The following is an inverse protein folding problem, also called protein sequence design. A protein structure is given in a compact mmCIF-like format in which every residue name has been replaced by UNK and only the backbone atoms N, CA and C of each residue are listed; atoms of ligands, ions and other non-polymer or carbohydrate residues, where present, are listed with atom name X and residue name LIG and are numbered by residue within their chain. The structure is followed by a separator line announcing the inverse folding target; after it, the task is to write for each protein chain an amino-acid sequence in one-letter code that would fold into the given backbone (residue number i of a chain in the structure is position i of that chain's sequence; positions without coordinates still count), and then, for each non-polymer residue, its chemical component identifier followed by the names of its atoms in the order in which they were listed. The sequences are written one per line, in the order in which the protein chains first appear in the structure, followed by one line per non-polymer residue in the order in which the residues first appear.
data_IF_516733508738
#
_entry.id   IF_516733508738
#
_cell.length_a   1.000
_cell.length_b   1.000
_cell.length_c   1.000
_cell.angle_alpha   90.00
_cell.angle_beta   90.00
_cell.angle_gamma   90.00
#
_symmetry.space_group_name_H-M   'P 1'
#
loop_
_entity.id
_entity.type
_entity.pdbx_description
1 polymer ?
#
# COMPACT_ATOMS: atom_id res chain seq x y z
N UNK A 1 11.96 -32.00 3.37
CA UNK A 1 11.32 -31.84 2.06
C UNK A 1 10.58 -30.78 2.36
N UNK A 2 11.52 -29.55 2.06
CA UNK A 2 10.14 -28.11 2.83
C UNK A 2 8.77 -28.41 1.37
N UNK A 3 7.48 -28.36 2.13
CA UNK A 3 6.59 -27.87 1.09
C UNK A 3 7.17 -26.70 0.19
N UNK A 4 6.44 -26.89 -1.17
CA UNK A 4 6.62 -25.96 -1.92
C UNK A 4 5.12 -25.55 -2.39
N UNK A 5 4.83 -24.16 -1.47
CA UNK A 5 3.43 -23.85 -1.48
C UNK A 5 3.60 -22.45 -2.29
N UNK A 6 2.69 -22.93 -3.42
CA UNK A 6 2.34 -21.73 -4.63
C UNK A 6 2.33 -20.37 -4.56
N UNK A 7 0.86 -20.17 -3.72
CA UNK A 7 0.67 -19.26 -2.68
C UNK A 7 0.16 -18.61 -1.42
N UNK A 8 1.93 -18.32 -0.87
CA UNK A 8 1.93 -17.91 0.75
C UNK A 8 1.19 -16.49 0.64
N UNK A 9 0.12 -16.15 1.15
CA UNK A 9 0.26 -14.35 1.80
C UNK A 9 1.06 -14.89 3.33
N UNK A 10 1.47 -13.87 3.52
CA UNK A 10 2.09 -13.10 5.01
C UNK A 10 1.34 -11.81 5.24
N UNK A 11 0.34 -11.80 6.58
CA UNK A 11 0.17 -10.96 6.96
C UNK A 11 1.37 -10.50 8.26
N UNK A 12 1.45 -9.03 8.21
CA UNK A 12 2.61 -8.77 9.70
C UNK A 12 1.97 -7.31 10.20
N UNK A 13 1.18 -7.77 11.50
CA UNK A 13 0.45 -6.72 12.21
C UNK A 13 1.54 -6.44 13.17
N UNK A 14 1.69 -4.75 13.41
CA UNK A 14 3.16 -4.22 14.09
C UNK A 14 2.34 -3.24 15.27
N UNK A 15 1.68 -3.98 16.06
CA UNK A 15 1.20 -3.08 17.02
C UNK A 15 1.49 -2.77 18.50
N UNK A 16 0.99 -1.63 19.02
CA UNK A 16 1.43 -1.21 20.13
C UNK A 16 2.26 -2.46 21.11
N UNK A 17 1.33 -3.02 21.40
CA UNK A 17 1.23 -4.47 23.17
C UNK A 17 2.03 -5.26 21.66
N UNK A 18 1.69 -6.05 20.78
CA UNK A 18 1.98 -6.85 20.25
C UNK A 18 2.25 -6.78 19.02
N UNK A 19 3.36 -8.00 18.49
CA UNK A 19 3.64 -7.65 16.60
C UNK A 19 2.96 -9.23 16.34
N UNK A 20 2.17 -9.45 15.26
CA UNK A 20 1.80 -10.67 15.05
C UNK A 20 2.08 -10.70 13.43
N UNK A 21 2.79 -12.16 13.20
CA UNK A 21 2.97 -12.36 12.17
C UNK A 21 1.94 -13.61 11.69
N UNK A 22 0.94 -13.91 10.33
CA UNK A 22 0.81 -15.01 9.92
C UNK A 22 0.71 -15.05 8.94
N UNK A 23 1.02 -16.55 8.89
CA UNK A 23 1.15 -17.38 7.42
C UNK A 23 0.01 -18.02 7.03
N UNK A 24 -0.58 -17.47 5.37
CA UNK A 24 -1.86 -18.46 5.23
C UNK A 24 -1.58 -18.78 3.68
N UNK A 25 -2.06 -20.06 3.09
CA UNK A 25 -2.21 -19.99 1.80
C UNK A 25 -3.65 -20.21 1.57
N UNK A 26 -3.93 -19.42 0.15
CA UNK A 26 -4.63 -19.11 -0.56
C UNK A 26 -5.59 -20.81 -1.21
N UNK A 27 -6.32 -21.26 -1.30
CA UNK A 27 -6.86 -22.29 -1.74
C UNK A 27 -7.35 -21.90 -3.09
N UNK A 28 -8.01 -23.11 -4.31
CA UNK A 28 -8.41 -23.09 -5.18
C UNK A 28 -9.71 -22.36 -4.98
N UNK A 29 -10.19 -22.52 -4.21
CA UNK A 29 -11.86 -21.83 -4.29
C UNK A 29 -11.69 -21.03 -3.39
N UNK A 30 -10.35 -20.12 -3.13
CA UNK A 30 -10.44 -18.73 -2.76
C UNK A 30 -10.48 -17.93 -1.15
N UNK A 31 -10.36 -19.59 -0.86
CA UNK A 31 -10.55 -19.36 0.96
C UNK A 31 -9.27 -19.77 1.33
N UNK A 32 -8.73 -18.83 2.87
CA UNK A 32 -7.58 -18.69 3.34
C UNK A 32 -7.18 -19.82 4.33
N UNK A 33 -6.30 -20.86 4.19
CA UNK A 33 -5.89 -21.57 5.29
C UNK A 33 -5.02 -20.98 5.85
N UNK A 34 -4.61 -20.94 7.23
CA UNK A 34 -3.63 -20.61 8.19
C UNK A 34 -2.91 -21.62 8.53
N UNK A 35 -1.55 -21.63 7.97
CA UNK A 35 -1.03 -22.55 8.14
C UNK A 35 0.47 -22.44 9.49
N UNK A 36 0.60 -20.82 9.77
CA UNK A 36 1.37 -20.55 10.93
C UNK A 36 1.13 -19.25 11.49
N UNK A 37 1.62 -18.84 12.82
CA UNK A 37 1.36 -17.82 13.11
C UNK A 37 2.56 -17.43 14.19
N UNK A 38 2.89 -16.07 14.21
CA UNK A 38 3.73 -16.02 15.48
C UNK A 38 3.83 -14.59 16.64
N UNK A 39 3.70 -14.54 17.71
CA UNK A 39 3.16 -13.56 18.14
C UNK A 39 4.72 -13.38 18.97
N UNK A 40 4.95 -12.11 19.06
CA UNK A 40 5.70 -11.04 19.98
C UNK A 40 5.68 -9.69 20.71
N UNK A 41 5.47 -9.64 22.03
CA UNK A 41 5.79 -8.44 22.98
C UNK A 41 6.32 -7.47 21.79
N UNK A 42 5.31 -6.25 21.71
CA UNK A 42 5.69 -5.24 20.76
C UNK A 42 7.02 -3.97 22.08
N UNK A 43 7.97 -3.53 21.56
CA UNK A 43 8.89 -3.14 23.21
C UNK A 43 9.24 -2.27 22.02
N UNK A 44 9.53 -1.51 21.12
CA UNK A 44 9.71 -0.12 20.12
C UNK A 44 8.56 0.33 19.84
N UNK A 45 7.40 0.29 20.12
CA UNK A 45 6.28 1.08 19.36
C UNK A 45 5.84 2.11 20.72
N UNK A 46 5.25 3.02 20.63
CA UNK A 46 4.30 3.89 21.31
C UNK A 46 3.82 4.70 20.58
N UNK A 47 1.77 4.21 21.06
CA UNK A 47 0.98 4.82 20.21
C UNK A 47 1.07 5.07 18.65
N UNK A 48 0.83 3.72 18.30
CA UNK A 48 1.10 3.57 16.69
C UNK A 48 2.36 4.43 16.25
N UNK A 49 3.74 4.63 16.90
CA UNK A 49 4.98 5.78 16.50
C UNK A 49 6.26 4.35 17.09
N UNK A 50 6.83 4.37 16.05
CA UNK A 50 8.38 3.33 16.81
C UNK A 50 9.70 4.70 17.04
N UNK A 51 9.59 4.10 18.56
CA UNK A 51 9.94 5.01 19.44
C UNK A 51 11.82 4.49 19.36
N UNK A 52 11.42 2.97 19.44
CA UNK A 52 12.97 2.43 18.71
C UNK A 52 13.12 1.87 17.77
N UNK A 53 13.94 1.87 17.10
CA UNK A 53 13.67 1.16 16.15
C UNK A 53 14.67 -0.89 16.16
N UNK A 54 15.64 -0.63 16.92
CA UNK A 54 16.16 -1.85 17.15
C UNK A 54 15.01 -3.03 17.77
N UNK A 55 15.01 -1.86 18.75
CA UNK A 55 13.63 -3.07 20.14
C UNK A 55 12.68 -3.24 18.92
N UNK A 56 11.62 -2.65 17.88
CA UNK A 56 11.16 -3.12 17.40
C UNK A 56 11.18 -4.11 16.06
N UNK A 57 12.47 -4.24 15.60
CA UNK A 57 13.15 -5.13 14.78
C UNK A 57 13.28 -6.41 15.55
N UNK A 58 13.92 -6.23 16.56
CA UNK A 58 13.81 -8.01 17.19
C UNK A 58 12.40 -8.38 17.61
N UNK A 59 11.33 -7.62 18.02
CA UNK A 59 9.91 -8.45 17.96
C UNK A 59 9.60 -8.69 17.10
N UNK A 60 9.67 -7.59 15.93
CA UNK A 60 9.19 -8.17 14.41
C UNK A 60 10.20 -9.71 14.37
N UNK A 61 11.14 -9.67 14.48
CA UNK A 61 12.09 -10.84 13.98
C UNK A 61 11.64 -12.41 15.10
N UNK A 62 11.30 -12.05 16.57
CA UNK A 62 10.83 -12.76 17.13
C UNK A 62 9.59 -13.50 16.20
N UNK A 63 8.28 -12.81 16.22
CA UNK A 63 7.13 -13.11 15.93
C UNK A 63 7.37 -13.72 14.39
N UNK A 64 8.31 -13.20 13.40
CA UNK A 64 8.55 -13.64 11.73
C UNK A 64 9.06 -15.27 11.98
N UNK A 65 10.14 -15.28 12.76
CA UNK A 65 10.44 -16.91 13.12
C UNK A 65 10.00 -17.67 13.63
N UNK A 66 9.09 -17.39 14.83
CA UNK A 66 8.09 -18.35 15.45
C UNK A 66 6.69 -18.78 14.32
N UNK A 67 6.81 -17.79 13.33
CA UNK A 67 5.47 -18.27 12.29
C UNK A 67 6.20 -18.91 11.40
N UNK A 68 7.30 -18.71 10.74
CA UNK A 68 8.16 -19.58 10.04
C UNK A 68 8.28 -21.19 10.20
N UNK A 69 8.52 -21.01 11.63
CA UNK A 69 8.70 -22.67 12.02
C UNK A 69 7.65 -23.40 12.44
N UNK A 70 6.36 -22.21 12.48
CA UNK A 70 5.01 -23.13 12.76
C UNK A 70 4.68 -23.86 11.64
N UNK A 71 4.89 -22.47 10.12
CA UNK A 71 4.24 -22.87 8.76
C UNK A 71 5.25 -23.58 8.09
N UNK A 72 6.35 -24.12 8.58
CA UNK A 72 7.23 -24.69 8.07
C UNK A 72 8.01 -24.00 6.44
N UNK A 73 7.99 -22.60 6.49
CA UNK A 73 8.39 -22.09 5.08
C UNK A 73 9.17 -20.58 5.96
N UNK A 74 9.69 -20.25 4.69
CA UNK A 74 10.59 -19.26 4.77
C UNK A 74 9.89 -17.83 4.34
N UNK A 75 9.84 -16.54 5.25
CA UNK A 75 8.72 -15.41 4.76
C UNK A 75 10.34 -14.24 4.36
N UNK A 76 9.60 -14.41 3.02
CA UNK A 76 10.26 -13.40 1.97
C UNK A 76 9.57 -12.15 1.81
N UNK A 77 8.26 -12.19 1.82
CA UNK A 77 7.50 -11.16 1.70
C UNK A 77 6.44 -10.53 2.35
N UNK A 78 5.95 -9.38 3.15
CA UNK A 78 4.75 -9.59 4.00
C UNK A 78 3.69 -8.67 3.41
N UNK A 79 2.88 -8.27 3.59
CA UNK A 79 1.82 -7.84 3.58
C UNK A 79 1.47 -6.68 5.13
N UNK A 80 1.93 -5.18 5.52
CA UNK A 80 1.25 -4.84 6.67
C UNK A 80 0.70 -3.65 6.17
N UNK A 81 -0.30 -3.51 7.20
CA UNK A 81 -0.34 -2.11 7.82
C UNK A 81 -0.08 -1.03 8.07
N UNK A 82 -0.56 -0.03 8.27
CA UNK A 82 0.18 1.69 8.42
C UNK A 82 -0.47 1.95 9.28
N UNK A 83 -0.67 2.59 10.64
CA UNK A 83 -1.34 3.47 11.09
C UNK A 83 -0.85 4.39 12.06
N UNK A 84 -1.57 5.76 12.09
CA UNK A 84 -0.89 6.41 13.26
C UNK A 84 -1.51 7.99 13.00
N UNK A 85 -1.29 8.96 13.84
CA UNK A 85 -1.52 10.09 13.72
C UNK A 85 -1.11 10.97 12.54
N UNK A 86 0.67 10.35 12.05
CA UNK A 86 1.65 11.12 11.03
C UNK A 86 0.81 10.30 9.77
N UNK A 87 0.33 9.92 9.46
CA UNK A 87 -0.53 9.11 8.42
C UNK A 87 -1.32 10.20 8.03
N UNK A 88 -1.55 10.55 6.62
CA UNK A 88 -2.61 11.91 6.73
C UNK A 88 -2.74 11.62 4.95
N UNK A 89 -4.06 12.09 4.69
CA UNK A 89 -4.62 11.99 3.63
C UNK A 89 -5.36 13.50 2.96
N UNK A 90 -4.59 13.77 1.84
CA UNK A 90 -4.85 14.78 1.00
C UNK A 90 -5.24 15.19 -0.55
N UNK A 91 -6.67 15.64 -0.84
CA UNK A 91 -6.90 15.46 -2.06
C UNK A 91 -6.08 16.94 -2.69
N UNK A 92 -5.95 15.96 -3.75
CA UNK A 92 -5.62 17.15 -5.33
C UNK A 92 -5.92 17.06 -6.47
N UNK A 93 -5.35 18.04 -7.13
CA UNK A 93 -6.30 17.90 -8.82
C UNK A 93 -5.17 18.21 -9.47
N UNK A 94 -4.17 17.44 -10.21
CA UNK A 94 -3.84 17.50 -11.74
C UNK A 94 -4.58 18.02 -13.07
N UNK A 95 -4.11 18.64 -13.74
CA UNK A 95 -4.69 19.36 -15.27
C UNK A 95 -3.21 19.41 -16.35
N UNK A 96 -3.76 18.70 -17.33
CA UNK A 96 -3.27 18.73 -18.42
C UNK A 96 -3.52 18.80 -20.26
N UNK A 97 -3.26 19.19 -20.51
CA UNK A 97 -3.41 19.97 -22.31
C UNK A 97 -2.75 18.28 -22.46
N UNK A 98 -4.30 17.91 -23.63
CA UNK A 98 -4.29 16.82 -25.11
C UNK A 98 -3.96 17.38 -25.96
N UNK A 99 -2.96 17.19 -26.53
CA UNK A 99 -2.51 17.65 -28.11
C UNK A 99 -2.95 17.11 -28.89
N UNK A 100 -3.29 15.90 -29.08
CA UNK A 100 -3.53 15.13 -29.99
C UNK A 100 -4.98 15.06 -30.23
N UNK A 101 -6.20 15.85 -29.12
CA UNK A 101 -7.50 15.80 -29.18
C UNK A 101 -8.17 14.57 -28.78
N UNK A 102 -7.10 13.39 -28.23
CA UNK A 102 -7.31 12.23 -27.66
C UNK A 102 -6.86 11.84 -26.84
N UNK A 103 -7.11 11.22 -25.84
CA UNK A 103 -6.52 11.18 -24.24
C UNK A 103 -5.79 9.44 -24.67
N UNK A 104 -4.67 9.89 -24.78
CA UNK A 104 -3.57 8.57 -24.52
C UNK A 104 -3.29 8.38 -22.84
N UNK A 105 -2.65 7.26 -23.14
CA UNK A 105 -1.90 6.81 -21.59
C UNK A 105 -1.31 7.89 -21.67
N UNK A 106 -0.48 8.21 -21.90
CA UNK A 106 0.84 9.20 -21.42
C UNK A 106 -0.02 10.54 -20.88
N UNK A 107 -1.03 11.32 -21.32
CA UNK A 107 -1.81 12.19 -20.34
C UNK A 107 -2.09 11.75 -19.27
N UNK A 108 -2.60 10.45 -19.34
CA UNK A 108 -3.17 9.94 -17.97
C UNK A 108 -1.79 10.12 -17.21
N UNK A 109 -1.09 9.14 -17.64
CA UNK A 109 0.37 9.47 -16.78
C UNK A 109 0.97 10.47 -16.38
N UNK A 110 0.77 11.59 -17.14
CA UNK A 110 1.52 13.05 -16.80
C UNK A 110 0.46 13.89 -16.20
N UNK A 111 -1.03 13.44 -15.92
CA UNK A 111 -2.25 14.32 -15.15
C UNK A 111 -1.75 13.87 -13.93
N UNK A 112 -1.42 12.76 -13.75
CA UNK A 112 -1.74 11.71 -12.38
C UNK A 112 -0.18 12.60 -11.76
N UNK A 113 0.78 12.52 -12.40
CA UNK A 113 1.93 13.37 -11.91
C UNK A 113 2.39 14.73 -11.75
N UNK A 114 1.53 15.55 -11.98
CA UNK A 114 0.95 17.11 -11.94
C UNK A 114 0.16 16.99 -10.37
N UNK A 115 -1.19 15.85 -10.29
CA UNK A 115 -1.60 15.87 -9.37
C UNK A 115 -0.41 15.50 -8.18
N UNK A 116 0.40 14.79 -8.00
CA UNK A 116 1.38 14.49 -7.13
C UNK A 116 2.50 15.56 -6.72
N UNK A 117 2.24 16.36 -7.55
CA UNK A 117 3.37 17.43 -7.27
C UNK A 117 2.77 18.36 -6.28
N UNK A 118 2.40 18.49 -5.20
CA UNK A 118 1.65 19.03 -4.17
C UNK A 118 2.83 18.86 -3.67
N UNK A 119 2.99 20.58 -3.27
CA UNK A 119 3.78 20.59 -2.02
C UNK A 119 3.94 19.41 -0.87
N UNK A 120 4.44 18.33 -0.37
CA UNK A 120 4.53 17.55 0.71
C UNK A 120 6.17 18.34 1.13
N UNK A 121 5.78 18.45 2.26
CA UNK A 121 7.22 18.48 3.70
C UNK A 121 8.28 17.63 3.55
N UNK A 122 9.29 17.92 2.82
CA UNK A 122 10.31 17.17 2.80
C UNK A 122 10.68 15.93 4.19
N UNK A 123 9.66 15.92 4.97
CA UNK A 123 9.82 15.20 6.37
C UNK A 123 8.78 14.10 5.79
N UNK A 124 8.18 14.05 4.46
CA UNK A 124 6.98 13.37 4.48
C UNK A 124 6.90 12.53 2.96
N UNK A 125 6.38 11.28 2.70
CA UNK A 125 6.42 10.63 1.47
C UNK A 125 5.27 10.49 1.23
N UNK A 126 4.62 10.14 0.18
CA UNK A 126 3.04 9.89 -0.27
C UNK A 126 3.34 8.07 -0.24
N UNK A 127 2.75 7.09 0.16
CA UNK A 127 2.49 6.11 0.41
C UNK A 127 1.76 5.85 -0.79
N UNK A 128 0.76 6.45 -1.09
CA UNK A 128 -0.53 6.09 -2.09
C UNK A 128 -0.79 7.30 -2.53
N UNK A 129 -1.16 7.07 -4.45
CA UNK A 129 -1.70 8.44 -4.89
C UNK A 129 -2.98 7.18 -5.56
N UNK A 130 -3.75 7.95 -5.34
CA UNK A 130 -5.60 6.89 -5.78
C UNK A 130 -6.21 7.86 -6.62
N UNK A 131 -6.44 7.80 -8.04
CA UNK A 131 -7.34 8.72 -8.82
C UNK A 131 -8.64 8.56 -8.56
N UNK A 132 -9.49 9.48 -8.10
CA UNK A 132 -10.64 9.72 -7.82
C UNK A 132 -12.13 9.46 -9.26
N UNK A 133 -11.47 10.49 -9.97
CA UNK A 133 -12.52 11.12 -10.84
C UNK A 133 -11.31 11.65 -12.21
N UNK A 134 -11.88 11.23 -12.99
CA UNK A 134 -10.90 11.78 -14.57
C UNK A 134 -12.25 12.81 -14.96
N UNK A 135 -11.91 14.01 -15.62
CA UNK A 135 -12.71 15.42 -16.36
C UNK A 135 -12.09 15.43 -17.57
N UNK A 136 -12.94 15.44 -18.24
CA UNK A 136 -12.27 15.62 -20.01
C UNK A 136 -13.46 17.25 -20.05
N UNK A 137 -12.84 18.26 -20.58
CA UNK A 137 -13.30 19.42 -20.55
C UNK A 137 -14.72 19.97 -19.98
N UNK A 138 -14.28 19.21 -18.15
CA UNK A 138 -16.03 19.75 -18.10
C UNK A 138 -16.63 18.64 -16.83
N UNK A 139 -16.35 17.34 -18.01
CA UNK A 139 -17.40 16.24 -18.45
C UNK A 139 -16.24 15.17 -17.27
N UNK A 140 -17.43 14.61 -15.89
CA UNK A 140 -16.88 13.44 -15.33
C UNK A 140 -16.87 12.21 -16.12
N UNK A 141 -15.62 11.33 -15.94
CA UNK A 141 -15.70 10.14 -16.67
C UNK A 141 -14.67 8.99 -16.25
N UNK A 142 -14.98 7.95 -16.60
CA UNK A 142 -14.16 6.70 -15.63
C UNK A 142 -13.24 6.32 -16.26
N UNK A 143 -13.37 5.96 -17.40
CA UNK A 143 -11.98 5.39 -18.18
C UNK A 143 -11.82 6.83 -19.47
N UNK A 144 -10.63 7.49 -19.49
CA UNK A 144 -10.42 8.92 -20.00
C UNK A 144 -9.92 8.54 -21.49
N UNK A 145 -9.30 7.12 -21.45
CA UNK A 145 -8.12 6.49 -22.62
C UNK A 145 -9.49 6.44 -23.89
N UNK A 146 -8.66 6.91 -25.08
CA UNK A 146 -9.41 7.36 -26.29
C UNK A 146 -10.47 8.05 -26.65
N UNK A 147 -10.75 8.78 -25.25
CA UNK A 147 -11.79 9.70 -25.39
C UNK A 147 -11.38 11.16 -26.17
N UNK A 148 -12.10 12.11 -26.75
CA UNK A 148 -11.97 13.40 -27.26
C UNK A 148 -11.93 14.47 -26.72
N UNK A 149 -11.23 15.45 -26.30
CA UNK A 149 -11.17 16.44 -25.52
C UNK A 149 -9.59 17.13 -25.76
N UNK A 150 -9.99 18.51 -25.18
CA UNK A 150 -8.43 19.53 -25.27
C UNK A 150 -7.94 19.66 -23.77
N UNK A 151 -8.31 18.93 -22.87
CA UNK A 151 -8.10 19.06 -21.29
C UNK A 151 -8.57 18.25 -20.64
N UNK A 152 -7.50 17.42 -19.91
CA UNK A 152 -7.53 16.51 -19.07
C UNK A 152 -7.20 16.62 -17.69
N UNK A 153 -8.23 16.19 -16.62
CA UNK A 153 -8.07 16.59 -15.14
C UNK A 153 -8.07 15.49 -14.53
N UNK A 154 -7.25 15.41 -13.26
CA UNK A 154 -7.57 13.96 -12.16
C UNK A 154 -7.46 14.57 -10.97
N UNK A 155 -8.60 14.08 -9.92
CA UNK A 155 -8.76 14.53 -8.97
C UNK A 155 -8.05 13.43 -8.35
N UNK A 156 -7.49 13.39 -7.50
CA UNK A 156 -6.74 12.21 -6.71
C UNK A 156 -6.92 12.16 -5.22
N UNK A 157 -6.51 11.03 -4.54
CA UNK A 157 -6.65 10.87 -2.90
C UNK A 157 -4.90 10.37 -2.98
N UNK A 158 -4.20 11.49 -1.96
CA UNK A 158 -2.81 11.44 -1.89
C UNK A 158 -2.77 10.73 -0.02
N UNK A 159 -2.13 9.92 0.37
CA UNK A 159 -2.02 9.54 1.58
C UNK A 159 -0.51 9.28 1.46
#
# INVERSE_FOLDING_TARGET
MAKEYKDLIVGLDIGTSKIMAVVAEVQADASIKVLGMGVAPSTGMKRGVVVNIEASVQSIQQAVREAEMMAACKITRVITGITGSHIRGRNSVGMVAVRDREVSPSDVAKVLETARAINISTDQRPLLVEPQEFIIDGQEVKEPIGMSGVRLESKVHIV
#
